data_IF_813027599617
#
_entry.id   IF_813027599617
#
_cell.length_a   1.000
_cell.length_b   1.000
_cell.length_c   1.000
_cell.angle_alpha   90.00
_cell.angle_beta   90.00
_cell.angle_gamma   90.00
#
_symmetry.space_group_name_H-M   'P 1'
#
loop_
_entity.id
_entity.type
_entity.pdbx_description
1 polymer ?
#
# COMPACT_ATOMS: atom_id res chain seq x y z
N UNK A 1 -9.82 24.42 -2.21
CA UNK A 1 -10.15 23.42 -1.75
C UNK A 1 -9.78 22.60 -1.31
N UNK A 2 -10.24 22.53 -1.61
CA UNK A 2 -10.67 21.61 -1.01
C UNK A 2 -10.68 21.14 -1.53
N UNK A 3 -10.68 21.05 -0.93
CA UNK A 3 -10.33 20.67 -0.77
C UNK A 3 -9.87 19.69 -1.09
N UNK A 4 -9.90 20.01 -0.90
CA UNK A 4 -10.37 19.30 -0.75
C UNK A 4 -9.94 18.26 -0.72
N UNK A 5 -10.56 18.26 -0.54
CA UNK A 5 -10.45 17.36 -0.85
C UNK A 5 -11.36 16.81 -0.85
N UNK A 6 -11.48 16.95 -1.27
CA UNK A 6 -12.43 16.25 -2.01
C UNK A 6 -11.41 16.24 -2.52
N UNK A 7 -11.66 15.60 -3.26
CA UNK A 7 -11.50 15.07 -3.69
C UNK A 7 -11.68 14.72 -5.06
N UNK A 8 -11.84 15.53 -5.45
CA UNK A 8 -12.32 14.92 -6.20
C UNK A 8 -12.03 15.63 -7.51
N UNK A 9 -11.53 16.57 -8.18
CA UNK A 9 -11.08 17.19 -9.35
C UNK A 9 -10.35 16.22 -10.46
N UNK A 10 -10.67 15.42 -11.35
CA UNK A 10 -9.99 13.94 -11.88
C UNK A 10 -8.73 14.29 -12.75
N UNK A 11 -9.22 15.52 -13.00
CA UNK A 11 -7.51 16.37 -13.44
C UNK A 11 -6.57 16.51 -12.71
N UNK A 12 -6.91 16.76 -11.29
CA UNK A 12 -6.23 17.04 -10.59
C UNK A 12 -5.53 15.65 -10.15
N UNK A 13 -6.31 14.84 -9.83
CA UNK A 13 -5.33 13.38 -9.46
C UNK A 13 -4.59 12.58 -10.45
N UNK A 14 -4.76 12.90 -11.91
CA UNK A 14 -4.68 12.38 -12.79
C UNK A 14 -2.96 12.94 -12.70
N UNK A 15 -2.76 14.57 -13.08
CA UNK A 15 -1.27 15.37 -13.05
C UNK A 15 -0.93 14.81 -12.21
N UNK A 16 -1.27 14.81 -10.74
CA UNK A 16 -0.73 14.34 -9.26
C UNK A 16 -0.40 12.81 -8.96
N UNK A 17 -0.89 11.97 -9.89
CA UNK A 17 -0.73 10.70 -9.86
C UNK A 17 0.37 10.32 -10.65
N UNK A 18 0.62 10.73 -11.49
CA UNK A 18 2.01 10.54 -12.34
C UNK A 18 3.01 11.37 -11.66
N UNK A 19 3.32 12.31 -11.39
CA UNK A 19 4.15 13.11 -10.87
C UNK A 19 4.52 12.17 -9.18
N UNK A 20 3.57 11.78 -8.70
CA UNK A 20 3.67 10.71 -7.66
C UNK A 20 4.47 9.56 -8.07
N UNK A 21 3.61 8.97 -8.63
CA UNK A 21 4.45 7.41 -9.31
C UNK A 21 5.65 7.53 -9.62
N UNK A 22 6.37 9.27 -10.10
CA UNK A 22 7.74 9.23 -10.80
C UNK A 22 8.44 9.13 -9.53
N UNK A 23 8.19 10.32 -8.48
CA UNK A 23 8.64 10.30 -7.76
C UNK A 23 9.11 9.02 -6.42
N UNK A 24 8.43 8.52 -6.21
CA UNK A 24 8.06 6.91 -5.52
C UNK A 24 8.95 5.86 -5.79
N UNK A 25 8.60 5.70 -7.68
CA UNK A 25 9.78 5.10 -8.03
C UNK A 25 11.15 5.09 -8.59
N UNK A 26 11.46 6.29 -8.17
CA UNK A 26 12.98 6.83 -7.70
C UNK A 26 14.19 6.42 -6.28
N UNK A 27 13.15 6.22 -5.53
CA UNK A 27 13.58 5.94 -3.91
C UNK A 27 14.18 4.87 -4.36
N UNK A 28 15.41 4.25 -3.36
CA UNK A 28 15.81 3.14 -2.82
C UNK A 28 15.29 2.54 -1.78
N UNK A 29 14.30 1.26 -2.08
CA UNK A 29 13.97 0.73 -0.85
C UNK A 29 14.48 -0.68 -1.21
N UNK A 30 15.11 -1.16 -1.75
CA UNK A 30 16.20 -2.02 -1.02
C UNK A 30 16.26 -2.29 0.33
N UNK A 31 16.95 -1.66 1.14
CA UNK A 31 17.38 -2.13 2.45
C UNK A 31 15.83 -2.24 3.42
N UNK A 32 14.60 -1.83 2.85
CA UNK A 32 13.56 -2.22 3.60
C UNK A 32 13.15 -3.39 3.03
N UNK A 33 13.12 -3.85 1.71
CA UNK A 33 12.85 -5.53 1.03
C UNK A 33 13.82 -6.35 1.77
N UNK A 34 15.21 -5.80 2.04
CA UNK A 34 16.04 -7.11 2.57
C UNK A 34 15.43 -7.44 4.22
N UNK A 35 15.06 -6.40 4.66
CA UNK A 35 14.47 -7.02 6.07
C UNK A 35 12.82 -7.51 5.86
N UNK A 36 12.12 -7.41 5.13
CA UNK A 36 11.34 -8.08 4.82
C UNK A 36 10.90 -9.03 4.05
N UNK A 37 11.89 -9.40 2.79
CA UNK A 37 11.49 -10.78 2.25
C UNK A 37 11.93 -11.74 3.22
N UNK A 38 12.96 -11.58 3.90
CA UNK A 38 13.08 -13.02 4.26
C UNK A 38 12.43 -13.78 5.72
N UNK A 39 11.20 -13.44 5.54
CA UNK A 39 10.31 -13.38 6.44
C UNK A 39 9.49 -14.12 5.33
N UNK A 40 8.86 -13.81 4.06
CA UNK A 40 7.89 -14.92 3.32
C UNK A 40 8.41 -15.64 2.56
N UNK A 41 7.73 -16.95 2.67
CA UNK A 41 8.00 -17.63 1.98
C UNK A 41 8.87 -17.64 0.22
N UNK A 42 9.84 -18.44 -0.08
CA UNK A 42 10.07 -18.44 -1.45
C UNK A 42 8.73 -18.84 -2.47
N UNK A 43 8.40 -17.90 -3.30
CA UNK A 43 7.41 -17.63 -4.24
C UNK A 43 6.04 -17.29 -3.81
N UNK A 44 5.89 -16.96 -2.49
CA UNK A 44 4.88 -16.94 -1.50
C UNK A 44 3.96 -15.47 -1.99
N UNK A 45 2.67 -15.20 -1.55
CA UNK A 45 1.77 -13.87 -2.32
C UNK A 45 1.57 -13.27 -1.57
N UNK A 46 2.43 -12.11 -1.53
CA UNK A 46 2.31 -10.93 -0.98
C UNK A 46 1.48 -9.78 -1.53
N UNK A 47 0.51 -9.12 -0.62
CA UNK A 47 -0.12 -8.11 -0.67
C UNK A 47 0.29 -7.09 -0.46
N UNK A 48 0.15 -6.16 -1.70
CA UNK A 48 0.60 -4.74 -1.48
C UNK A 48 -0.39 -3.89 -1.15
N UNK A 49 -0.65 -4.00 -0.16
CA UNK A 49 -1.97 -3.08 0.44
C UNK A 49 -1.77 -1.70 0.38
N UNK A 50 -2.46 -0.48 -0.75
CA UNK A 50 -2.22 0.61 -0.42
C UNK A 50 -1.30 1.04 -1.41
N UNK A 51 -1.03 0.30 -2.80
CA UNK A 51 0.59 0.19 -3.37
C UNK A 51 0.69 1.60 -4.30
N UNK A 52 -0.22 2.31 -4.16
CA UNK A 52 0.37 3.77 -4.94
C UNK A 52 1.01 3.48 -6.47
N UNK A 53 2.17 3.56 -6.93
CA UNK A 53 2.73 3.78 -7.86
C UNK A 53 2.95 2.17 -8.54
N UNK A 54 3.13 1.55 -7.46
CA UNK A 54 3.45 -0.05 -7.79
C UNK A 54 4.65 -0.41 -7.93
N UNK A 55 5.51 0.25 -7.24
CA UNK A 55 6.78 0.58 -7.38
C UNK A 55 7.46 -1.04 -6.44
N UNK A 56 6.45 -1.48 -4.99
CA UNK A 56 6.83 -2.05 -4.53
C UNK A 56 6.66 -3.69 -5.34
N UNK A 57 5.12 -3.35 -6.00
CA UNK A 57 4.85 -4.33 -6.56
C UNK A 57 5.60 -5.43 -7.32
N UNK A 58 6.27 -4.46 -8.18
CA UNK A 58 7.01 -4.85 -9.60
C UNK A 58 8.65 -5.51 -8.61
N UNK A 59 9.04 -4.89 -7.78
CA UNK A 59 9.93 -5.38 -7.56
C UNK A 59 10.09 -6.39 -6.48
N UNK A 60 8.80 -6.41 -6.16
CA UNK A 60 8.56 -8.21 -5.21
C UNK A 60 8.17 -9.34 -6.29
N UNK A 61 7.44 -8.55 -7.67
CA UNK A 61 7.45 -9.65 -8.90
C UNK A 61 8.97 -10.04 -9.50
N UNK A 62 9.76 -8.89 -9.51
CA UNK A 62 11.10 -8.95 -10.24
C UNK A 62 11.69 -10.45 -9.36
N UNK A 63 11.70 -10.32 -7.72
CA UNK A 63 12.38 -11.13 -7.35
C UNK A 63 11.75 -12.46 -7.02
N UNK A 64 10.40 -13.10 -7.32
CA UNK A 64 9.99 -14.20 -7.68
C UNK A 64 8.73 -14.60 -7.03
N UNK A 65 8.03 -13.69 -6.69
CA UNK A 65 6.78 -13.34 -5.70
C UNK A 65 5.99 -13.45 -5.93
N UNK A 66 4.55 -13.87 -5.74
CA UNK A 66 3.66 -13.37 -6.41
C UNK A 66 3.26 -12.40 -5.61
N UNK A 67 2.29 -11.35 -6.64
CA UNK A 67 1.86 -10.20 -5.76
C UNK A 67 0.33 -10.37 -6.59
N UNK A 68 -0.62 -9.34 -5.51
CA UNK A 68 -1.87 -9.17 -5.69
C UNK A 68 -1.97 -7.54 -4.83
N UNK A 69 -2.49 -5.93 -5.47
CA UNK A 69 -2.40 -5.14 -5.11
C UNK A 69 -3.67 -4.51 -5.13
N UNK A 70 -3.73 -3.54 -4.04
CA UNK A 70 -5.14 -2.30 -4.37
C UNK A 70 -4.46 -1.00 -4.04
N UNK A 71 -5.45 -0.03 -4.55
CA UNK A 71 -5.12 1.23 -4.14
C UNK A 71 -7.09 1.93 -4.18
N UNK A 72 -6.89 3.07 -3.18
CA UNK A 72 -7.54 3.52 -3.04
C UNK A 72 -8.26 4.77 -4.35
N UNK A 73 -7.18 5.03 -5.06
CA UNK A 73 -7.04 6.29 -6.09
C UNK A 73 -7.01 5.22 -7.63
N UNK A 74 -8.33 5.32 -7.81
CA UNK A 74 -8.24 4.78 -9.17
C UNK A 74 -7.39 4.87 -10.70
N UNK A 75 -6.41 6.54 -10.48
CA UNK A 75 -5.44 6.68 -11.40
C UNK A 75 -4.30 6.11 -10.85
N UNK A 76 -4.40 6.04 -9.33
CA UNK A 76 -2.84 5.41 -8.76
C UNK A 76 -2.73 4.23 -9.20
N UNK A 77 -4.27 3.38 -9.05
CA UNK A 77 -3.92 1.76 -9.37
C UNK A 77 -3.92 1.76 -11.06
N UNK A 78 -4.56 2.34 -12.08
CA UNK A 78 -4.14 2.60 -13.44
C UNK A 78 -2.72 2.07 -13.85
N UNK A 79 -2.12 3.30 -12.95
CA UNK A 79 -0.48 3.42 -13.18
C UNK A 79 0.25 2.16 -12.71
N UNK A 80 -0.24 1.41 -11.42
CA UNK A 80 0.57 0.51 -10.71
C UNK A 80 0.09 -0.85 -11.93
N UNK A 81 -0.71 -0.69 -12.31
CA UNK A 81 -1.39 -2.25 -12.89
C UNK A 81 -0.24 -2.09 -14.15
N UNK A 82 -0.06 -0.85 -15.08
CA UNK A 82 0.44 -0.93 -16.48
C UNK A 82 2.40 -1.13 -15.75
N UNK A 83 2.56 -0.40 -14.47
CA UNK A 83 3.97 -0.17 -14.15
C UNK A 83 3.89 -1.94 -13.74
N UNK A 84 3.84 -2.33 -12.89
CA UNK A 84 3.86 -3.77 -12.04
C UNK A 84 3.62 -5.04 -13.39
N UNK A 85 2.12 -4.81 -14.48
CA UNK A 85 1.89 -5.44 -15.15
C UNK A 85 1.20 -6.44 -14.50
N UNK A 86 0.04 -6.37 -13.43
CA UNK A 86 -0.65 -7.07 -12.51
C UNK A 86 -1.82 -6.14 -12.46
N UNK A 87 -3.14 -6.71 -12.54
CA UNK A 87 -4.41 -6.49 -12.33
C UNK A 87 -4.28 -5.59 -10.54
N UNK A 88 -4.85 -4.64 -10.63
CA UNK A 88 -4.70 -3.71 -9.37
C UNK A 88 -6.51 -3.06 -9.01
N UNK A 89 -6.53 -3.59 -7.85
CA UNK A 89 -7.98 -3.27 -7.41
C UNK A 89 -7.90 -1.67 -7.21
N UNK A 90 -9.28 -1.35 -7.35
CA UNK A 90 -9.58 0.20 -7.01
C UNK A 90 -10.25 -0.61 -5.25
N UNK A 91 -9.78 -0.55 -3.91
CA UNK A 91 -10.53 -0.54 -3.00
C UNK A 91 -9.69 -0.07 -1.78
N UNK A 92 -10.25 0.20 -0.36
CA UNK A 92 -9.77 0.45 0.55
C UNK A 92 -9.54 -0.75 1.32
N UNK A 93 -8.49 -0.01 2.33
CA UNK A 93 -8.55 -0.88 3.50
C UNK A 93 -9.55 -1.44 4.08
N UNK A 94 -10.68 -0.77 4.17
CA UNK A 94 -12.06 -1.43 4.93
C UNK A 94 -12.44 -2.39 4.09
N UNK A 95 -11.83 -2.58 2.72
CA UNK A 95 -12.68 -3.36 2.05
C UNK A 95 -12.32 -4.72 1.68
N UNK A 96 -10.57 -4.90 2.15
CA UNK A 96 -10.18 -6.31 2.60
C UNK A 96 -11.32 -7.06 2.57
N UNK A 97 -11.30 -8.52 2.25
CA UNK A 97 -12.32 -9.40 2.80
C UNK A 97 -12.01 -10.41 2.76
N UNK A 98 -10.49 -10.77 2.52
CA UNK A 98 -9.75 -12.01 2.52
C UNK A 98 -9.74 -13.02 3.55
N UNK A 99 -9.38 -14.28 3.93
CA UNK A 99 -9.41 -15.22 5.05
C UNK A 99 -8.32 -16.25 4.45
N UNK A 100 -7.06 -16.01 5.34
CA UNK A 100 -5.96 -17.23 5.53
C UNK A 100 -5.49 -16.83 3.99
N UNK A 101 -5.21 -15.96 3.09
CA UNK A 101 -4.57 -15.61 2.04
C UNK A 101 -3.32 -15.45 1.72
N UNK A 102 -2.81 -14.59 2.50
CA UNK A 102 -1.66 -13.99 2.00
C UNK A 102 -0.60 -14.70 2.85
N UNK A 103 0.34 -14.64 2.47
CA UNK A 103 2.17 -15.12 3.03
C UNK A 103 2.44 -14.05 3.92
N UNK A 104 2.57 -13.08 3.19
CA UNK A 104 2.66 -11.46 3.88
C UNK A 104 2.09 -10.15 3.41
N UNK A 105 1.55 -9.23 4.26
CA UNK A 105 1.37 -7.97 3.61
C UNK A 105 2.35 -6.69 3.86
N UNK A 106 2.26 -6.01 2.85
CA UNK A 106 2.97 -4.80 2.67
C UNK A 106 2.26 -3.50 2.63
N UNK A 107 2.32 -2.75 3.54
CA UNK A 107 1.64 -1.50 3.58
C UNK A 107 2.50 -0.37 3.68
N UNK A 108 3.23 -0.34 2.66
CA UNK A 108 4.45 1.11 3.03
C UNK A 108 3.43 2.41 2.84
N UNK A 109 3.72 3.17 4.01
CA UNK A 109 3.28 4.53 3.94
C UNK A 109 1.50 5.21 3.10
N UNK A 110 0.92 3.63 3.68
CA UNK A 110 -0.42 3.91 3.04
C UNK A 110 -1.50 3.49 4.06
N UNK A 111 -1.39 2.75 5.44
CA UNK A 111 -2.50 2.78 6.62
C UNK A 111 -2.60 4.72 7.14
N UNK A 112 -1.63 4.94 6.62
CA UNK A 112 -1.37 6.17 7.11
C UNK A 112 -2.81 7.51 6.66
N UNK A 113 -3.19 7.28 5.40
CA UNK A 113 -4.29 7.60 5.17
C UNK A 113 -5.99 7.22 5.94
N UNK A 114 -5.49 6.09 6.41
CA UNK A 114 -7.22 5.55 7.15
C UNK A 114 -7.60 6.47 7.74
N UNK A 115 -8.29 6.58 8.01
CA UNK A 115 -8.81 7.70 9.45
C UNK A 115 -8.37 6.88 10.73
N UNK A 116 -8.24 7.75 11.64
CA UNK A 116 -7.52 7.32 12.88
C UNK A 116 -8.52 6.43 13.80
N UNK A 117 -9.94 6.76 13.51
CA UNK A 117 -11.04 5.98 13.70
C UNK A 117 -11.53 4.54 13.87
N UNK A 118 -10.98 4.41 12.24
CA UNK A 118 -11.11 3.54 11.61
C UNK A 118 -9.61 2.53 11.26
N UNK A 119 -8.63 3.03 11.66
CA UNK A 119 -7.55 2.24 11.97
C UNK A 119 -7.77 0.32 12.92
N UNK A 120 -8.57 0.65 13.53
CA UNK A 120 -8.49 -0.64 14.00
C UNK A 120 -9.08 -1.72 13.43
N UNK A 121 -10.17 -1.31 12.37
CA UNK A 121 -10.68 -2.22 11.34
C UNK A 121 -9.94 -2.55 10.67
N UNK A 122 -8.95 -1.74 9.99
CA UNK A 122 -8.28 -1.95 8.75
C UNK A 122 -7.30 -2.82 9.05
N UNK A 123 -6.87 -2.76 10.20
CA UNK A 123 -5.51 -3.81 10.81
C UNK A 123 -6.66 -5.45 10.99
N UNK A 124 -7.71 -4.86 11.30
CA UNK A 124 -8.39 -6.66 11.98
C UNK A 124 -9.02 -7.01 10.24
N UNK A 125 -9.06 -6.25 9.41
CA UNK A 125 -9.16 -6.78 8.26
C UNK A 125 -7.77 -7.92 7.31
N UNK A 126 -6.70 -7.13 8.02
CA UNK A 126 -5.08 -7.44 7.51
C UNK A 126 -4.79 -8.58 7.81
N UNK A 127 -4.98 -8.87 9.09
CA UNK A 127 -4.60 -9.67 10.31
C UNK A 127 -5.54 -11.24 9.61
N UNK A 128 -7.04 -11.33 9.33
CA UNK A 128 -7.70 -11.63 9.19
C UNK A 128 -7.17 -12.79 7.84
N UNK A 129 -6.69 -11.77 6.61
CA UNK A 129 -6.51 -11.92 5.47
C UNK A 129 -5.23 -12.68 5.36
N UNK A 130 -4.16 -12.71 6.33
CA UNK A 130 -2.99 -13.06 6.84
C UNK A 130 -2.71 -14.30 6.90
N UNK A 131 -2.08 -15.48 6.14
CA UNK A 131 -2.32 -16.54 7.00
C UNK A 131 -1.29 -16.57 8.31
N UNK A 132 -1.87 -18.06 9.02
CA UNK A 132 -1.24 -18.17 10.06
C UNK A 132 0.48 -18.17 9.97
N UNK A 133 1.33 -17.41 10.93
CA UNK A 133 2.71 -17.26 10.57
C UNK A 133 2.85 -16.18 9.24
N UNK A 134 2.17 -15.28 9.08
CA UNK A 134 2.67 -14.65 8.21
C UNK A 134 3.03 -13.35 8.92
N UNK A 135 3.34 -12.32 8.04
CA UNK A 135 4.33 -11.04 7.94
C UNK A 135 4.03 -9.90 7.96
N UNK A 136 3.30 -8.82 8.15
CA UNK A 136 2.77 -7.48 7.83
C UNK A 136 3.87 -6.13 7.97
N UNK A 137 4.18 -6.01 6.99
CA UNK A 137 5.19 -4.75 7.13
C UNK A 137 4.22 -3.74 7.27
N UNK A 138 4.20 -2.12 7.92
CA UNK A 138 3.60 -1.30 7.88
C UNK A 138 4.64 -0.30 8.45
N UNK A 139 4.52 1.30 7.48
CA UNK A 139 5.17 2.04 7.66
C UNK A 139 4.26 3.18 7.87
N UNK A 140 4.29 4.68 8.49
CA UNK A 140 3.80 5.76 8.72
C UNK A 140 4.58 6.51 8.03
N UNK A 141 4.68 7.94 7.86
CA UNK A 141 5.76 9.21 7.59
C UNK A 141 5.61 9.55 9.41
N UNK A 142 7.24 9.45 9.33
CA UNK A 142 7.30 9.86 10.65
C UNK A 142 7.32 11.57 10.90
N UNK A 143 7.37 12.32 10.12
CA UNK A 143 6.70 13.61 9.82
C UNK A 143 5.54 13.98 10.82
N UNK A 144 4.58 13.36 10.19
CA UNK A 144 3.41 12.99 9.82
C UNK A 144 2.92 12.55 11.61
N UNK A 145 3.41 11.70 11.93
CA UNK A 145 3.51 10.63 13.25
C UNK A 145 3.92 12.07 14.52
N UNK A 146 4.29 13.00 14.40
CA UNK A 146 4.90 13.47 15.28
C UNK A 146 4.13 14.49 15.13
N UNK A 147 3.43 15.23 13.89
CA UNK A 147 2.51 16.07 14.35
C UNK A 147 1.21 15.88 14.68
N UNK A 148 0.74 14.48 14.41
CA UNK A 148 -0.06 14.27 14.80
C UNK A 148 -0.06 14.21 16.87
N UNK A 149 1.35 13.60 17.03
CA UNK A 149 1.31 13.70 18.92
C UNK A 149 1.09 14.71 19.21
N UNK A 150 1.46 15.98 18.17
CA UNK A 150 1.83 17.41 18.89
C UNK A 150 0.70 18.06 18.87
N UNK A 151 -0.36 17.39 17.90
CA UNK A 151 -1.82 17.68 17.81
C UNK A 151 -2.68 17.43 19.00
N UNK A 152 -1.88 16.61 20.08
CA UNK A 152 -3.13 15.95 21.25
C UNK A 152 -3.49 15.00 20.64
N UNK A 153 -2.97 13.80 20.05
CA UNK A 153 -3.30 12.43 19.72
C UNK A 153 -4.01 11.95 21.04
#
# INVERSE_FOLDING_TARGET
MNPPSSPVNPGYYTQHAEAYAHTTRTVDMAPLYARFLPHVPAGGLILDAGCGSGRDALAFLQQGYAVEAFDASPELAQLASQHAGIPVKVMRFQDVDDTARFDAIWACASLLHVPEREQPEAWRRLWRALKPGGVVYASYKLGQAERVDEAGR
#
